data_IF_562047085437
#
_entry.id   IF_562047085437
#
_cell.length_a   1.000
_cell.length_b   1.000
_cell.length_c   1.000
_cell.angle_alpha   90.00
_cell.angle_beta   90.00
_cell.angle_gamma   90.00
#
_symmetry.space_group_name_H-M   'P 1'
#
loop_
_entity.id
_entity.type
_entity.pdbx_description
1 polymer ?
#
# COMPACT_ATOMS: atom_id res chain seq x y z
N UNK A 1 -5.67 -27.59 -20.29
CA UNK A 1 -6.00 -27.14 -18.75
C UNK A 1 -5.32 -26.31 -18.38
N UNK A 2 -5.26 -24.88 -18.72
CA UNK A 2 -4.48 -23.87 -18.48
C UNK A 2 -4.70 -22.89 -17.82
N UNK A 3 -4.09 -22.39 -16.64
CA UNK A 3 -4.52 -20.94 -15.61
C UNK A 3 -4.02 -19.79 -16.20
N UNK A 4 -4.77 -19.27 -16.89
CA UNK A 4 -4.99 -17.46 -16.73
C UNK A 4 -5.11 -17.21 -15.10
N UNK A 5 -3.87 -16.85 -14.71
CA UNK A 5 -3.95 -15.94 -13.38
C UNK A 5 -3.50 -14.76 -14.33
N UNK A 6 -4.31 -13.80 -14.49
CA UNK A 6 -4.57 -12.66 -14.65
C UNK A 6 -3.83 -11.60 -13.86
N UNK A 7 -2.63 -11.60 -13.14
CA UNK A 7 -1.89 -10.31 -12.24
C UNK A 7 -2.36 -9.00 -13.36
N UNK A 8 -2.96 -8.44 -13.48
CA UNK A 8 -3.33 -7.20 -14.08
C UNK A 8 -2.16 -6.38 -14.13
N UNK A 9 -1.70 -6.24 -15.96
CA UNK A 9 -0.26 -5.33 -15.70
C UNK A 9 -0.66 -3.57 -15.26
N UNK A 10 0.41 -3.20 -14.48
CA UNK A 10 0.10 -1.87 -13.53
C UNK A 10 -0.09 -0.39 -14.19
N UNK A 11 -1.18 -0.82 -15.34
CA UNK A 11 -0.85 -0.14 -16.94
C UNK A 11 -2.31 0.21 -17.68
N UNK A 12 -3.44 -0.57 -17.62
CA UNK A 12 -3.76 -0.70 -18.07
C UNK A 12 -5.27 -0.16 -16.74
N UNK A 13 -4.71 0.58 -16.07
CA UNK A 13 -5.52 1.20 -14.77
C UNK A 13 -5.72 2.57 -14.81
N UNK A 14 -5.30 3.23 -16.17
CA UNK A 14 -5.72 4.81 -16.31
C UNK A 14 -6.62 4.37 -17.45
N UNK A 15 -7.25 3.88 -18.26
CA UNK A 15 -8.19 4.09 -18.93
C UNK A 15 -9.20 2.60 -18.80
N UNK A 16 -9.29 1.97 -17.61
CA UNK A 16 -10.62 1.24 -17.42
C UNK A 16 -11.78 2.02 -16.50
N UNK A 17 -10.94 3.18 -16.36
CA UNK A 17 -12.13 3.58 -15.24
C UNK A 17 -13.46 4.09 -15.58
N UNK A 18 -13.53 3.53 -17.59
CA UNK A 18 -14.84 4.12 -18.05
C UNK A 18 -15.74 3.05 -18.08
N UNK A 19 -15.62 1.37 -17.81
CA UNK A 19 -16.83 0.26 -18.26
C UNK A 19 -16.38 -0.72 -17.28
N UNK A 20 -16.93 -0.55 -16.02
CA UNK A 20 -16.88 -2.03 -15.50
C UNK A 20 -17.98 -1.41 -14.54
N UNK A 21 -19.83 -1.85 -14.34
CA UNK A 21 -20.55 -1.62 -13.71
C UNK A 21 -20.41 -1.45 -12.37
N UNK A 22 -21.15 -0.53 -11.70
CA UNK A 22 -20.96 0.42 -10.99
C UNK A 22 -22.00 0.04 -9.76
N UNK A 23 -21.71 -1.46 -9.35
CA UNK A 23 -22.82 -1.99 -8.36
C UNK A 23 -21.97 -3.30 -7.60
N UNK A 24 -21.09 -2.87 -6.59
CA UNK A 24 -20.69 -4.01 -5.97
C UNK A 24 -20.04 -3.40 -4.85
N UNK A 25 -20.76 -3.58 -3.75
CA UNK A 25 -19.12 -3.25 -1.93
C UNK A 25 -18.41 -4.21 -2.45
N UNK A 26 -17.05 -3.51 -1.88
CA UNK A 26 -15.47 -4.42 -1.69
C UNK A 26 -15.33 -4.16 -0.60
N UNK A 27 -14.47 -4.82 0.04
CA UNK A 27 -14.02 -4.80 1.43
C UNK A 27 -12.52 -4.77 1.30
N UNK A 28 -11.85 -3.06 1.58
CA UNK A 28 -10.48 -2.73 1.18
C UNK A 28 -9.77 -3.29 2.41
N UNK A 29 -8.46 -3.88 2.23
CA UNK A 29 -7.50 -3.92 3.61
C UNK A 29 -6.01 -3.41 3.19
N UNK A 30 -5.78 -2.15 4.07
CA UNK A 30 -4.33 -2.86 3.96
C UNK A 30 -3.87 -3.36 5.07
N UNK A 31 -3.19 -4.39 4.49
CA UNK A 31 -2.04 -4.94 5.51
C UNK A 31 -0.73 -4.47 5.72
N UNK A 32 -0.68 -4.62 6.78
CA UNK A 32 0.71 -4.00 7.35
C UNK A 32 1.00 -5.03 8.61
N UNK A 33 3.13 -4.63 8.96
CA UNK A 33 3.22 -5.81 10.23
C UNK A 33 2.67 -5.36 11.30
N UNK A 34 2.50 -3.56 11.97
CA UNK A 34 2.07 -3.19 13.04
C UNK A 34 0.30 -3.30 13.00
N UNK A 35 -0.47 -2.90 11.80
CA UNK A 35 -1.86 -3.04 11.85
C UNK A 35 -2.35 -3.43 10.66
N UNK A 36 -3.64 -3.56 10.39
CA UNK A 36 -4.76 -3.76 9.41
C UNK A 36 -5.63 -2.25 9.71
N UNK A 37 -6.19 -1.98 8.28
CA UNK A 37 -6.87 -0.99 8.08
C UNK A 37 -7.52 -1.58 7.16
N UNK A 38 -8.93 -1.44 7.16
CA UNK A 38 -9.92 -1.61 6.37
C UNK A 38 -10.94 -1.03 6.18
N UNK A 39 -11.62 -0.89 5.04
CA UNK A 39 -13.26 0.05 4.14
C UNK A 39 -13.43 -0.35 3.81
N UNK A 40 -14.73 -0.14 3.94
CA UNK A 40 -15.84 -0.93 2.57
C UNK A 40 -15.81 0.65 1.92
N UNK A 41 -15.62 -0.09 0.71
CA UNK A 41 -16.25 0.84 -1.05
C UNK A 41 -17.43 0.38 -1.33
N UNK A 42 -17.77 1.79 -2.02
CA UNK A 42 -19.21 1.56 -3.00
C UNK A 42 -18.62 2.44 -3.87
N UNK A 43 -18.02 1.42 -4.84
CA UNK A 43 -17.59 1.87 -6.18
C UNK A 43 -16.40 3.15 -5.77
N UNK A 44 -16.43 4.37 -6.36
CA UNK A 44 -15.06 4.76 -5.68
C UNK A 44 -15.07 5.77 -4.23
N UNK A 45 -16.43 5.95 -3.46
CA UNK A 45 -16.57 6.36 -2.17
C UNK A 45 -16.67 5.33 -1.40
N UNK A 46 -15.72 5.75 -0.07
CA UNK A 46 -15.66 4.87 1.18
C UNK A 46 -17.71 5.14 1.60
N UNK A 47 -17.63 3.67 2.24
CA UNK A 47 -18.78 3.89 3.02
C UNK A 47 -18.73 4.41 4.38
N UNK A 48 -19.28 5.44 4.91
CA UNK A 48 -19.26 6.10 6.50
C UNK A 48 -19.09 5.30 7.16
N UNK A 49 -18.25 5.46 8.45
CA UNK A 49 -18.21 4.31 9.51
C UNK A 49 -17.84 2.71 9.26
N UNK A 50 -17.07 2.93 8.42
CA UNK A 50 -16.66 1.39 7.45
C UNK A 50 -15.40 1.02 8.27
N UNK A 51 -14.79 2.26 8.14
CA UNK A 51 -13.17 2.65 8.64
C UNK A 51 -13.25 1.74 9.96
N UNK A 52 -11.87 0.77 9.78
CA UNK A 52 -12.15 0.44 11.04
C UNK A 52 -10.17 0.23 11.41
N UNK A 53 -9.41 0.31 12.40
CA UNK A 53 -8.36 0.14 12.42
C UNK A 53 -7.72 -1.26 13.47
N UNK A 54 -6.94 -2.31 12.95
CA UNK A 54 -6.69 -3.45 14.43
C UNK A 54 -5.15 -3.23 14.40
N UNK A 55 -5.17 -3.50 15.57
CA UNK A 55 -3.45 -3.79 16.26
C UNK A 55 -2.82 -4.83 15.65
N UNK A 56 -1.55 -5.28 14.98
CA UNK A 56 -1.40 -6.47 14.46
C UNK A 56 -0.68 -7.07 16.06
N UNK A 57 -0.78 -7.95 16.77
CA UNK A 57 -0.06 -8.22 17.96
C UNK A 57 1.01 -9.29 17.76
N UNK A 58 2.22 -8.90 18.71
CA UNK A 58 3.83 -8.74 18.58
C UNK A 58 4.31 -8.10 16.77
N UNK A 59 3.89 -7.32 16.90
CA UNK A 59 4.64 -5.87 16.29
C UNK A 59 5.60 -5.55 16.34
N UNK A 60 6.86 -6.49 16.13
CA UNK A 60 8.27 -5.98 16.35
C UNK A 60 9.27 -7.60 16.04
N UNK A 61 8.62 -8.55 15.78
CA UNK A 61 9.11 -9.61 15.90
C UNK A 61 9.74 -10.45 14.74
N UNK A 62 10.28 -9.61 13.84
CA UNK A 62 11.19 -10.07 12.80
C UNK A 62 10.81 -9.70 11.10
N UNK A 63 9.77 -8.83 11.42
CA UNK A 63 8.85 -8.67 10.20
C UNK A 63 8.35 -9.42 9.22
N UNK A 64 7.64 -10.76 9.95
CA UNK A 64 7.30 -11.73 8.86
C UNK A 64 5.86 -11.51 9.35
N UNK A 65 5.31 -12.12 7.76
CA UNK A 65 3.57 -11.89 7.98
C UNK A 65 2.64 -12.54 8.81
N UNK A 66 2.94 -13.55 9.19
CA UNK A 66 2.22 -14.71 9.66
C UNK A 66 0.99 -14.25 10.71
N UNK A 67 2.03 -12.91 11.47
CA UNK A 67 0.54 -12.52 12.59
C UNK A 67 -0.41 -11.26 11.98
N UNK A 68 -0.05 -10.72 10.48
CA UNK A 68 -0.64 -10.20 9.75
C UNK A 68 -2.58 -11.24 9.20
N UNK A 69 -1.82 -11.87 8.55
CA UNK A 69 -2.70 -13.01 8.20
C UNK A 69 -3.16 -13.51 9.09
N UNK A 70 -2.97 -13.68 10.65
CA UNK A 70 -4.14 -13.93 11.49
C UNK A 70 -4.87 -13.12 11.86
N UNK A 71 -4.17 -12.10 11.76
CA UNK A 71 -5.30 -10.35 12.03
C UNK A 71 -6.59 -10.47 10.70
N UNK A 72 -5.93 -10.46 9.87
CA UNK A 72 -6.14 -10.50 8.50
C UNK A 72 -7.82 -11.88 8.62
N UNK A 73 -7.19 -12.98 8.81
CA UNK A 73 -8.51 -14.32 8.95
C UNK A 73 -9.47 -13.68 10.42
N UNK A 74 -9.01 -13.02 11.29
CA UNK A 74 -9.82 -12.78 12.43
C UNK A 74 -10.73 -11.58 11.52
N UNK A 75 -10.41 -10.67 11.30
CA UNK A 75 -11.20 -9.62 10.48
C UNK A 75 -12.37 -10.47 9.56
N UNK A 76 -11.92 -11.04 8.81
CA UNK A 76 -12.97 -11.62 7.80
C UNK A 76 -13.86 -12.73 8.39
N UNK A 77 -13.51 -13.11 9.45
CA UNK A 77 -14.61 -14.07 10.35
C UNK A 77 -15.47 -13.13 11.16
N UNK A 78 -15.44 -11.85 11.36
CA UNK A 78 -16.05 -11.30 12.17
C UNK A 78 -17.51 -11.32 11.55
N UNK A 79 -18.28 -11.41 12.40
CA UNK A 79 -19.80 -11.91 12.06
C UNK A 79 -20.20 -10.94 10.88
N UNK A 80 -20.00 -9.33 10.91
CA UNK A 80 -21.02 -8.68 9.61
C UNK A 80 -20.19 -8.29 8.68
N UNK A 81 -18.90 -8.95 8.61
CA UNK A 81 -17.89 -9.15 7.51
C UNK A 81 -18.22 -10.38 6.60
N UNK A 82 -18.33 -11.33 7.40
CA UNK A 82 -18.08 -12.30 7.07
C UNK A 82 -19.77 -13.17 6.40
N UNK A 83 -20.84 -12.37 6.99
CA UNK A 83 -22.15 -12.49 6.19
C UNK A 83 -22.35 -11.76 5.07
N UNK A 84 -21.69 -10.69 5.07
CA UNK A 84 -21.88 -9.38 3.65
C UNK A 84 -20.99 -10.45 2.29
N UNK A 85 -20.15 -11.01 2.60
CA UNK A 85 -19.47 -11.60 1.61
C UNK A 85 -18.53 -11.08 0.74
N UNK A 86 -18.22 -9.70 0.83
CA UNK A 86 -17.60 -8.57 0.02
C UNK A 86 -16.71 -8.69 -0.75
N UNK A 87 -16.29 -8.74 -2.25
CA UNK A 87 -15.02 -9.13 -2.80
C UNK A 87 -13.63 -8.33 -2.26
N UNK A 88 -12.60 -8.88 -1.95
CA UNK A 88 -11.53 -8.41 -1.04
C UNK A 88 -10.25 -8.01 -2.06
N UNK A 89 -10.03 -6.43 -1.41
CA UNK A 89 -9.03 -5.79 -2.30
C UNK A 89 -8.27 -5.97 -0.99
N UNK A 90 -6.87 -5.75 -1.18
CA UNK A 90 -5.51 -5.99 -0.43
C UNK A 90 -4.45 -4.75 -1.19
N UNK A 91 -4.09 -3.85 -0.34
CA UNK A 91 -3.26 -3.27 -0.35
C UNK A 91 -1.73 -3.79 0.65
N UNK A 92 -0.38 -3.82 0.14
CA UNK A 92 0.40 -4.49 0.88
C UNK A 92 1.61 -3.36 1.23
N UNK A 93 1.57 -3.20 2.58
CA UNK A 93 3.01 -2.09 2.86
C UNK A 93 3.71 -2.73 2.02
N UNK A 94 4.70 -0.91 2.09
CA UNK A 94 5.99 -1.53 1.09
C UNK A 94 7.27 -2.34 2.13
N UNK A 95 6.81 -2.99 3.18
CA UNK A 95 7.45 -3.85 3.86
C UNK A 95 7.21 -4.97 3.06
N UNK A 96 6.62 -5.44 2.80
CA UNK A 96 6.18 -6.99 1.80
C UNK A 96 6.29 -6.77 0.48
N UNK A 97 6.06 -5.84 0.01
CA UNK A 97 5.93 -4.97 -1.27
C UNK A 97 6.92 -4.06 -1.77
N UNK A 98 8.46 -4.80 -2.29
CA UNK A 98 9.71 -3.96 -2.60
C UNK A 98 9.34 -3.32 -4.22
N UNK A 99 9.76 -2.28 -4.42
CA UNK A 99 9.53 -1.18 -5.34
C UNK A 99 11.12 -0.63 -6.24
N UNK A 100 10.98 -1.14 -7.43
CA UNK A 100 12.49 -0.75 -8.42
C UNK A 100 11.78 -0.10 -9.33
N UNK A 101 12.56 0.75 -9.95
CA UNK A 101 12.81 1.33 -11.34
C UNK A 101 13.49 0.34 -12.23
N UNK A 102 13.23 -0.45 -12.74
CA UNK A 102 13.95 -0.66 -13.99
C UNK A 102 14.13 -0.35 -15.35
N UNK A 103 15.52 0.09 -15.57
CA UNK A 103 15.89 0.48 -17.07
C UNK A 103 15.08 -0.28 -18.19
N UNK A 104 15.20 0.54 -19.53
CA UNK A 104 14.66 -0.05 -20.65
C UNK A 104 15.20 -1.25 -21.01
N UNK A 105 15.30 -1.96 -21.22
CA UNK A 105 15.97 -3.41 -22.11
C UNK A 105 15.44 -4.08 -23.03
N UNK A 106 15.52 -5.05 -24.38
CA UNK A 106 15.15 -5.45 -25.36
C UNK A 106 14.41 -6.86 -24.51
N UNK A 107 15.36 -7.01 -23.80
CA UNK A 107 14.51 -8.13 -22.84
C UNK A 107 13.24 -8.01 -22.36
N UNK A 108 12.41 -6.78 -22.50
CA UNK A 108 11.21 -6.74 -22.29
C UNK A 108 10.27 -6.85 -23.25
N UNK A 109 10.56 -7.05 -24.07
CA UNK A 109 10.11 -7.57 -25.54
C UNK A 109 9.71 -8.86 -25.71
N UNK A 110 9.61 -10.00 -24.96
CA UNK A 110 9.20 -11.24 -24.28
C UNK A 110 8.80 -11.70 -23.03
N UNK A 111 7.76 -12.19 -22.90
CA UNK A 111 7.52 -12.68 -21.35
C UNK A 111 8.35 -13.61 -20.88
N UNK A 112 8.80 -14.28 -21.44
CA UNK A 112 10.31 -15.56 -21.03
C UNK A 112 11.28 -14.43 -20.33
N UNK A 113 11.76 -13.54 -21.33
CA UNK A 113 13.25 -12.35 -20.96
C UNK A 113 12.63 -11.63 -19.90
N UNK A 114 11.15 -10.75 -19.75
CA UNK A 114 11.17 -9.88 -19.33
C UNK A 114 11.06 -10.15 -17.43
N UNK A 115 10.42 -11.21 -17.69
CA UNK A 115 10.11 -12.09 -15.82
C UNK A 115 11.66 -11.89 -15.12
N UNK A 116 12.63 -12.63 -16.35
CA UNK A 116 14.25 -13.12 -15.73
C UNK A 116 15.03 -11.42 -15.31
N UNK A 117 14.99 -11.03 -16.69
CA UNK A 117 15.27 -9.08 -16.63
C UNK A 117 14.76 -8.66 -14.79
N UNK A 118 13.46 -8.51 -14.42
CA UNK A 118 13.03 -7.71 -14.22
C UNK A 118 13.21 -8.54 -12.58
N UNK A 119 13.32 -9.32 -12.30
CA UNK A 119 13.95 -10.38 -11.34
C UNK A 119 15.46 -9.74 -10.99
N UNK A 120 16.03 -9.98 -12.09
CA UNK A 120 17.13 -9.41 -11.66
C UNK A 120 17.41 -8.33 -11.26
N UNK A 121 16.43 -7.13 -11.60
CA UNK A 121 16.82 -6.09 -11.19
C UNK A 121 16.20 -5.74 -9.76
N UNK A 122 15.35 -6.80 -9.30
CA UNK A 122 15.45 -6.71 -8.03
C UNK A 122 16.01 -7.25 -7.34
N UNK A 123 17.27 -8.58 -7.57
CA UNK A 123 18.18 -8.86 -7.13
C UNK A 123 19.28 -8.27 -6.43
N UNK A 124 19.29 -7.49 -7.78
CA UNK A 124 20.78 -6.29 -7.44
C UNK A 124 20.69 -5.25 -6.25
N UNK A 125 19.34 -4.98 -5.86
CA UNK A 125 18.73 -3.96 -4.69
C UNK A 125 18.76 -4.93 -3.44
N UNK A 126 17.90 -6.38 -3.31
CA UNK A 126 17.99 -7.02 -2.10
C UNK A 126 18.22 -8.00 -2.45
N UNK A 127 19.07 -8.49 -2.87
CA UNK A 127 19.45 -9.63 -2.96
C UNK A 127 19.34 -11.02 -3.33
N UNK A 128 19.89 -12.24 -2.86
CA UNK A 128 19.40 -13.68 -3.35
C UNK A 128 17.81 -14.10 -2.76
N UNK A 129 17.38 -13.61 -1.43
CA UNK A 129 15.87 -13.51 -1.07
C UNK A 129 15.02 -13.10 -2.03
N UNK A 130 15.19 -12.56 -3.25
CA UNK A 130 14.07 -12.01 -4.09
C UNK A 130 13.75 -13.40 -4.93
N UNK A 131 14.30 -14.22 -5.02
CA UNK A 131 14.77 -15.45 -6.22
C UNK A 131 12.64 -16.57 -5.66
N UNK A 132 12.17 -16.13 -4.47
CA UNK A 132 10.73 -16.88 -4.35
C UNK A 132 10.35 -15.96 -4.67
N UNK A 133 10.24 -14.22 -5.24
CA UNK A 133 9.36 -13.13 -5.01
C UNK A 133 8.43 -13.39 -6.59
N UNK A 134 7.49 -12.94 -6.49
CA UNK A 134 6.47 -12.83 -7.23
C UNK A 134 7.13 -11.90 -8.01
N UNK A 135 6.93 -11.38 -9.28
CA UNK A 135 7.33 -9.97 -9.96
C UNK A 135 6.43 -9.56 -11.32
N UNK A 136 6.19 -8.12 -10.68
CA UNK A 136 5.63 -7.65 -11.95
C UNK A 136 5.77 -6.50 -12.09
N UNK A 137 5.96 -5.94 -13.71
CA UNK A 137 6.29 -4.57 -14.25
C UNK A 137 5.15 -3.88 -14.41
N UNK A 138 5.16 -2.37 -14.40
CA UNK A 138 4.09 -1.73 -15.14
C UNK A 138 4.12 -1.91 -16.68
N UNK A 139 3.58 -1.12 -17.66
CA UNK A 139 3.39 -0.98 -19.27
C UNK A 139 4.16 0.17 -19.87
N UNK A 140 5.11 0.87 -18.99
CA UNK A 140 5.94 1.60 -19.64
C UNK A 140 6.45 1.19 -20.94
N UNK A 141 5.90 2.33 -21.92
CA UNK A 141 6.02 2.08 -23.15
C UNK A 141 7.77 2.27 -23.69
N UNK A 142 7.62 1.58 -25.12
CA UNK A 142 8.96 1.06 -25.60
C UNK A 142 9.94 2.42 -25.37
N UNK A 143 10.82 1.83 -24.86
CA UNK A 143 12.30 3.32 -24.28
C UNK A 143 12.15 3.83 -22.78
N UNK A 144 11.22 3.31 -22.24
CA UNK A 144 11.09 4.19 -21.06
C UNK A 144 11.43 3.17 -19.80
N UNK A 145 11.42 3.74 -18.71
CA UNK A 145 12.21 3.37 -17.28
C UNK A 145 10.46 2.60 -16.58
N UNK A 146 10.54 1.25 -16.70
CA UNK A 146 9.74 0.34 -15.81
C UNK A 146 9.42 0.31 -14.38
N UNK A 147 8.33 0.83 -13.75
CA UNK A 147 8.53 0.41 -12.41
C UNK A 147 7.60 -0.90 -12.02
N UNK A 148 8.79 -1.93 -10.98
CA UNK A 148 8.53 -3.12 -10.58
C UNK A 148 8.39 -3.15 -9.46
N UNK A 149 7.27 -4.55 -9.18
CA UNK A 149 7.22 -4.64 -7.70
C UNK A 149 7.10 -6.39 -7.61
N UNK A 150 8.44 -6.56 -6.89
CA UNK A 150 7.98 -7.65 -5.99
C UNK A 150 7.70 -7.99 -4.55
N UNK A 151 7.11 -9.10 -4.45
CA UNK A 151 6.31 -9.60 -3.20
C UNK A 151 6.80 -11.16 -2.87
N UNK A 152 6.80 -11.64 -1.81
CA UNK A 152 7.11 -12.89 -1.74
C UNK A 152 6.12 -13.84 -1.96
N UNK A 153 6.10 -14.74 -2.27
CA UNK A 153 4.87 -15.41 -2.92
C UNK A 153 4.25 -16.69 -2.28
N UNK A 154 5.05 -16.82 -1.26
CA UNK A 154 4.44 -17.47 -0.52
C UNK A 154 3.21 -17.19 0.77
N UNK A 155 3.67 -15.31 0.58
CA UNK A 155 2.86 -14.51 1.33
C UNK A 155 1.58 -14.00 0.17
N UNK A 156 1.48 -14.07 -0.97
CA UNK A 156 0.45 -14.00 -2.39
C UNK A 156 -0.17 -14.69 -1.86
N UNK A 157 0.10 -16.39 -1.46
CA UNK A 157 -0.82 -17.74 -1.57
C UNK A 157 -1.29 -17.94 -0.32
N UNK A 158 -0.46 -17.75 0.70
CA UNK A 158 -1.04 -17.40 1.84
C UNK A 158 -2.61 -16.34 1.75
N UNK A 159 -1.92 -15.42 1.43
CA UNK A 159 -3.55 -14.49 1.28
C UNK A 159 -4.82 -14.92 0.49
N UNK A 160 -4.31 -15.28 -0.60
CA UNK A 160 -5.20 -15.61 -1.42
C UNK A 160 -5.85 -16.95 -0.60
N UNK A 161 -5.67 -17.99 0.07
CA UNK A 161 -5.93 -18.93 0.77
C UNK A 161 -6.95 -18.34 1.92
N UNK A 162 -6.05 -17.73 3.02
CA UNK A 162 -6.74 -17.04 3.68
C UNK A 162 -8.50 -16.49 3.51
N UNK A 163 -8.15 -15.80 2.34
CA UNK A 163 -9.51 -15.01 1.78
C UNK A 163 -10.34 -16.06 1.05
N UNK A 164 -9.98 -17.12 0.59
CA UNK A 164 -11.02 -18.31 0.20
C UNK A 164 -11.57 -19.27 0.85
N UNK A 165 -10.44 -19.61 2.06
CA UNK A 165 -11.05 -20.18 3.69
C UNK A 165 -12.18 -19.58 4.54
N UNK A 166 -12.17 -18.12 4.41
CA UNK A 166 -13.17 -17.00 5.05
C UNK A 166 -14.10 -16.65 3.84
N UNK A 167 -14.17 -17.43 2.70
CA UNK A 167 -15.47 -17.30 1.58
C UNK A 167 -15.37 -15.85 0.86
N UNK A 168 -14.32 -15.38 0.75
CA UNK A 168 -14.08 -14.04 0.16
C UNK A 168 -13.45 -14.26 -1.15
N UNK A 169 -13.98 -13.63 -2.41
CA UNK A 169 -13.27 -13.97 -3.26
C UNK A 169 -12.27 -12.19 -3.18
N UNK A 170 -10.98 -13.07 -3.50
CA UNK A 170 -9.61 -12.08 -3.20
C UNK A 170 -9.82 -11.49 -4.74
N UNK A 171 -9.83 -10.09 -5.03
CA UNK A 171 -9.69 -9.32 -6.57
C UNK A 171 -8.80 -9.05 -6.88
N UNK A 172 -7.77 -8.12 -6.14
CA UNK A 172 -6.68 -7.70 -6.34
C UNK A 172 -6.30 -7.62 -5.12
N UNK A 173 -4.39 -7.77 -4.83
CA UNK A 173 -3.61 -7.79 -3.89
C UNK A 173 -2.30 -6.98 -4.72
N UNK A 174 -2.11 -5.74 -4.23
CA UNK A 174 -1.20 -4.77 -4.99
C UNK A 174 0.10 -3.90 -3.99
N UNK A 175 0.80 -2.95 -3.93
CA UNK A 175 1.19 -2.36 -3.18
C UNK A 175 0.83 -1.25 -3.29
N UNK A 176 0.58 -0.65 -1.73
CA UNK A 176 0.02 0.23 -1.17
C UNK A 176 0.41 1.79 -2.08
N UNK A 177 1.65 1.96 -3.10
CA UNK A 177 1.88 3.31 -3.43
C UNK A 177 0.96 2.97 -4.65
N UNK A 178 0.38 1.96 -5.57
CA UNK A 178 -0.82 2.29 -6.40
C UNK A 178 -2.23 2.48 -5.50
N UNK A 179 -2.52 2.38 -4.54
CA UNK A 179 -3.51 2.53 -4.14
C UNK A 179 -3.51 4.41 -3.46
N UNK A 180 -2.44 4.78 -3.23
CA UNK A 180 -2.33 5.91 -2.77
C UNK A 180 -2.23 7.30 -4.05
N UNK A 181 -1.49 6.54 -4.84
CA UNK A 181 -1.60 7.16 -6.35
C UNK A 181 -3.09 7.86 -7.16
N UNK A 182 -3.76 6.58 -6.61
CA UNK A 182 -5.47 6.11 -7.41
C UNK A 182 -6.00 7.38 -6.40
N UNK A 183 -5.81 7.31 -5.24
CA UNK A 183 -6.09 8.29 -4.43
C UNK A 183 -6.09 9.83 -4.45
N UNK A 184 -4.57 10.30 -4.71
CA UNK A 184 -4.05 11.49 -4.91
C UNK A 184 -4.83 11.86 -6.33
N UNK A 185 -4.55 11.19 -7.30
CA UNK A 185 -5.16 11.47 -8.32
C UNK A 185 -6.76 12.01 -8.73
N UNK A 186 -7.91 10.97 -7.62
CA UNK A 186 -9.22 11.10 -7.61
C UNK A 186 -9.34 12.72 -6.77
N UNK A 187 -8.41 13.00 -6.02
CA UNK A 187 -8.13 14.34 -5.27
C UNK A 187 -7.99 15.07 -6.12
N UNK A 188 -6.89 14.96 -6.80
CA UNK A 188 -6.71 16.11 -8.21
C UNK A 188 -7.83 16.46 -9.16
N UNK A 189 -8.51 15.32 -9.49
CA UNK A 189 -9.30 15.34 -10.36
C UNK A 189 -11.25 16.28 -9.73
N UNK A 190 -11.04 15.83 -8.83
CA UNK A 190 -11.96 16.75 -7.46
C UNK A 190 -11.86 18.21 -7.59
N UNK A 191 -10.60 18.61 -7.46
CA UNK A 191 -10.50 19.61 -6.91
C UNK A 191 -10.30 20.65 -8.28
N UNK A 192 -9.64 20.20 -9.49
CA UNK A 192 -10.04 20.76 -10.82
C UNK A 192 -11.43 20.90 -11.17
N UNK A 193 -11.91 19.77 -10.98
CA UNK A 193 -12.87 20.22 -11.11
C UNK A 193 -14.02 21.47 -10.27
N UNK A 194 -13.80 21.73 -9.42
CA UNK A 194 -14.03 22.58 -8.24
C UNK A 194 -13.56 24.10 -8.75
N UNK A 195 -12.29 24.52 -8.37
CA UNK A 195 -11.38 25.36 -9.32
C UNK A 195 -11.90 25.63 -10.65
N UNK A 196 -12.31 25.16 -11.53
CA UNK A 196 -12.66 25.02 -13.28
C UNK A 196 -14.24 25.76 -12.88
N UNK A 197 -14.85 24.95 -11.77
CA UNK A 197 -16.63 26.07 -11.70
C UNK A 197 -16.49 27.43 -11.00
N UNK A 198 -15.60 27.59 -9.93
CA UNK A 198 -14.94 28.39 -9.25
C UNK A 198 -14.58 29.43 -10.24
N UNK A 199 -14.10 29.71 -11.49
CA UNK A 199 -13.35 30.74 -12.28
C UNK A 199 -11.85 30.78 -11.88
N UNK A 200 -11.26 30.14 -10.85
CA UNK A 200 -9.94 29.60 -10.44
C UNK A 200 -8.48 29.05 -10.82
N UNK A 201 -7.96 29.55 -11.41
CA UNK A 201 -7.05 28.59 -11.76
C UNK A 201 -6.46 27.28 -10.93
N UNK A 202 -6.49 26.22 -11.44
CA UNK A 202 -6.32 25.09 -10.31
C UNK A 202 -5.12 25.00 -10.50
N UNK A 203 -4.81 24.43 -9.30
CA UNK A 203 -3.50 24.44 -8.59
C UNK A 203 -2.37 23.67 -9.14
N UNK A 204 -1.35 23.70 -9.32
CA UNK A 204 -0.02 22.73 -9.67
C UNK A 204 -0.44 21.36 -9.67
N UNK A 205 -0.56 20.53 -10.54
CA UNK A 205 -0.38 18.80 -9.97
C UNK A 205 0.69 18.44 -8.95
N UNK A 206 0.68 17.84 -7.83
CA UNK A 206 1.90 17.54 -7.20
C UNK A 206 2.76 16.81 -8.38
N UNK A 207 4.18 16.99 -8.43
CA UNK A 207 4.61 16.26 -9.30
C UNK A 207 5.05 15.18 -8.44
N UNK A 208 5.49 14.89 -6.92
CA UNK A 208 5.64 14.12 -6.09
C UNK A 208 4.20 13.19 -4.94
N UNK A 209 4.49 12.12 -4.65
CA UNK A 209 3.95 11.72 -3.48
C UNK A 209 4.81 10.92 -2.08
N UNK A 210 4.73 11.34 -1.42
CA UNK A 210 5.05 10.80 -0.23
C UNK A 210 4.38 9.68 0.67
N UNK A 211 4.51 8.54 0.94
CA UNK A 211 4.13 7.81 1.84
C UNK A 211 4.44 7.45 3.10
N UNK A 212 3.58 7.44 4.27
CA UNK A 212 4.25 7.52 5.83
C UNK A 212 3.32 5.89 6.37
N UNK A 213 4.85 5.04 6.22
CA UNK A 213 4.12 3.70 7.35
C UNK A 213 4.96 4.01 8.46
N UNK A 214 4.44 3.16 9.59
CA UNK A 214 5.27 3.00 10.73
C UNK A 214 6.42 2.46 10.45
N UNK A 215 7.75 3.64 10.60
CA UNK A 215 9.20 2.85 10.33
C UNK A 215 10.07 3.39 9.08
N UNK A 216 9.15 4.19 8.25
CA UNK A 216 9.63 4.13 6.74
C UNK A 216 8.66 5.17 5.85
N UNK A 217 9.52 5.79 4.88
CA UNK A 217 9.04 6.87 4.23
C UNK A 217 9.45 6.17 2.90
N UNK A 218 8.47 6.15 2.21
CA UNK A 218 8.47 6.02 1.04
C UNK A 218 8.34 7.18 -0.43
N UNK A 219 8.93 8.03 -1.27
CA UNK A 219 8.81 8.92 -1.74
C UNK A 219 8.75 8.71 -3.09
N UNK A 220 8.31 8.86 -4.02
CA UNK A 220 7.79 8.31 -5.41
C UNK A 220 7.70 10.18 -6.26
N UNK A 221 8.22 10.04 -7.32
CA UNK A 221 8.13 11.33 -8.61
C UNK A 221 7.92 10.93 -9.63
N UNK A 222 6.79 11.52 -9.97
CA UNK A 222 5.74 11.62 -11.21
C UNK A 222 6.24 12.63 -12.00
N UNK A 223 5.91 12.06 -13.46
CA UNK A 223 5.80 12.68 -14.92
C UNK A 223 4.75 12.05 -15.70
N UNK A 224 4.35 12.94 -15.93
CA UNK A 224 2.73 12.42 -16.96
C UNK A 224 2.26 11.04 -16.16
N UNK A 225 2.08 11.22 -14.88
CA UNK A 225 1.42 10.32 -14.21
C UNK A 225 1.79 8.81 -14.45
N UNK A 226 3.08 9.10 -14.58
CA UNK A 226 4.06 7.69 -14.07
C UNK A 226 4.97 8.09 -13.08
N UNK A 227 5.49 7.00 -12.29
CA UNK A 227 6.71 7.23 -11.15
C UNK A 227 7.80 7.46 -12.49
N UNK A 228 8.92 8.07 -12.30
CA UNK A 228 10.27 8.49 -12.92
C UNK A 228 11.20 8.17 -11.78
N UNK A 229 10.86 8.34 -10.31
CA UNK A 229 12.10 8.07 -9.52
C UNK A 229 11.18 7.67 -8.25
N UNK A 230 12.35 6.82 -7.75
CA UNK A 230 11.62 6.26 -6.44
C UNK A 230 12.35 5.94 -5.46
N UNK A 231 11.87 6.40 -4.08
CA UNK A 231 13.10 6.53 -3.22
C UNK A 231 12.42 5.72 -1.50
N UNK A 232 12.63 4.65 -0.72
CA UNK A 232 12.52 4.25 0.59
C UNK A 232 13.31 4.65 1.65
N UNK A 233 13.37 5.14 2.80
CA UNK A 233 13.99 5.06 3.87
C UNK A 233 13.70 4.56 4.96
N UNK A 234 14.20 4.30 6.12
CA UNK A 234 13.30 3.86 7.54
C UNK A 234 12.93 5.62 7.77
N UNK A 235 12.33 5.62 8.63
CA UNK A 235 11.97 6.83 9.73
C UNK A 235 11.25 6.47 10.74
N UNK A 236 11.36 7.44 11.75
CA UNK A 236 11.01 7.16 13.02
C UNK A 236 9.64 7.74 13.34
N UNK A 237 8.90 7.95 14.34
CA UNK A 237 7.80 8.46 14.56
C UNK A 237 7.95 10.10 14.32
N UNK A 238 9.17 10.67 14.16
CA UNK A 238 9.08 12.07 13.93
C UNK A 238 9.54 12.49 12.51
N UNK A 239 8.70 11.56 11.52
CA UNK A 239 8.66 11.31 10.48
C UNK A 239 8.76 12.77 9.58
N UNK A 240 7.66 13.94 10.03
CA UNK A 240 7.56 15.07 9.98
C UNK A 240 8.76 16.07 10.04
N UNK A 241 9.75 16.06 10.55
CA UNK A 241 10.58 16.54 11.09
C UNK A 241 12.05 15.42 9.74
N UNK A 242 12.08 14.25 9.54
CA UNK A 242 12.81 13.52 8.74
C UNK A 242 12.31 13.39 7.04
N UNK A 243 11.06 13.96 6.98
CA UNK A 243 10.50 14.19 5.56
C UNK A 243 10.86 15.25 4.72
N UNK A 244 10.98 16.46 4.96
CA UNK A 244 12.08 17.61 4.42
C UNK A 244 12.95 17.07 4.37
N UNK A 245 13.96 16.55 5.24
CA UNK A 245 15.67 16.37 5.38
C UNK A 245 15.63 15.14 4.18
N UNK A 246 15.03 13.96 3.79
CA UNK A 246 14.64 12.81 3.29
C UNK A 246 14.35 13.46 1.66
N UNK A 247 13.69 14.68 1.83
CA UNK A 247 13.62 15.19 -0.13
C UNK A 247 14.51 15.77 -0.20
N UNK A 248 15.33 16.39 0.54
CA UNK A 248 16.39 17.40 0.39
C UNK A 248 17.66 16.35 -0.15
N UNK A 249 17.84 15.34 0.98
CA UNK A 249 18.85 14.45 0.36
C UNK A 249 18.55 13.69 -0.98
N UNK A 250 17.40 13.58 -1.19
CA UNK A 250 16.30 12.71 -2.42
C UNK A 250 17.07 13.99 -4.16
N UNK A 251 16.68 15.08 -3.57
CA UNK A 251 17.08 16.21 -4.75
C UNK A 251 18.15 16.29 -5.14
N UNK A 252 19.49 16.61 -3.77
CA UNK A 252 20.73 16.07 -3.82
C UNK A 252 20.92 15.27 -5.27
N UNK A 253 20.53 14.25 -5.31
CA UNK A 253 20.91 12.85 -5.59
C UNK A 253 20.36 13.13 -7.17
N UNK A 254 19.05 13.35 -7.41
CA UNK A 254 18.15 13.82 -8.46
C UNK A 254 17.69 15.26 -8.69
N UNK A 255 18.57 16.11 -9.07
CA UNK A 255 18.27 17.84 -9.18
C UNK A 255 17.14 18.06 -9.68
N UNK A 256 16.74 17.06 -11.13
CA UNK A 256 15.52 17.47 -11.47
C UNK A 256 14.41 17.61 -10.73
N UNK A 257 14.18 16.80 -9.70
CA UNK A 257 13.41 16.82 -8.52
C UNK A 257 13.17 18.51 -7.60
N UNK A 258 14.33 19.37 -8.09
CA UNK A 258 13.96 20.32 -7.57
C UNK A 258 13.31 21.26 -7.66
N UNK A 259 12.37 20.79 -9.14
CA UNK A 259 11.65 21.90 -9.70
C UNK A 259 9.92 21.73 -9.07
N UNK A 260 9.79 20.54 -8.65
CA UNK A 260 8.31 19.83 -8.10
C UNK A 260 7.90 20.71 -6.88
N UNK A 261 7.09 21.36 -7.69
CA UNK A 261 6.21 22.85 -6.32
C UNK A 261 5.71 21.80 -5.16
N UNK A 262 5.18 20.61 -5.02
CA UNK A 262 3.94 20.22 -4.28
C UNK A 262 4.44 18.69 -4.59
N UNK A 263 4.56 18.03 -3.31
CA UNK A 263 4.49 16.79 -2.60
C UNK A 263 3.35 16.78 -1.84
N UNK A 264 2.51 15.60 -2.26
CA UNK A 264 1.54 15.02 -1.69
C UNK A 264 2.13 13.98 -0.92
N UNK A 265 1.55 14.57 0.73
CA UNK A 265 2.10 13.41 1.51
C UNK A 265 0.80 12.23 2.47
N UNK A 266 0.67 10.99 1.81
CA UNK A 266 -0.35 10.44 2.98
C UNK A 266 0.65 9.80 3.81
N UNK A 267 -0.60 10.05 5.39
CA UNK A 267 -0.17 9.73 6.26
C UNK A 267 -0.54 8.19 6.75
N UNK A 268 0.23 7.46 6.60
CA UNK A 268 -0.40 5.85 7.31
C UNK A 268 0.40 5.40 8.62
N UNK A 269 0.62 6.29 9.41
CA UNK A 269 1.97 5.90 10.73
C UNK A 269 1.25 5.84 11.96
N UNK A 270 -0.17 6.46 11.65
CA UNK A 270 -0.91 6.49 13.51
C UNK A 270 -0.79 4.96 13.30
N UNK A 271 -0.19 4.25 15.08
CA UNK A 271 -0.39 3.21 15.21
C UNK A 271 -1.70 3.41 16.07
N UNK A 272 -2.58 2.41 16.53
CA UNK A 272 -3.41 2.05 17.67
C UNK A 272 -3.13 2.58 18.93
N UNK A 273 -3.36 3.13 19.51
CA UNK A 273 -3.53 3.76 20.84
C UNK A 273 -2.83 2.81 21.57
N UNK A 274 -3.23 1.23 21.35
CA UNK A 274 -2.43 0.13 22.48
C UNK A 274 -1.01 -0.18 22.00
N UNK A 275 -0.41 0.57 20.23
CA UNK A 275 1.01 0.24 20.40
C UNK A 275 1.41 1.54 20.20
N UNK A 276 1.01 2.66 20.47
CA UNK A 276 1.34 3.59 20.26
C UNK A 276 2.92 4.12 21.85
N UNK A 277 4.12 3.94 21.51
CA UNK A 277 5.05 4.48 22.10
C UNK A 277 4.52 5.94 23.02
N UNK A 278 4.35 5.86 24.38
CA UNK A 278 3.85 7.29 25.36
C UNK A 278 4.77 8.22 25.67
N UNK A 279 6.37 8.50 24.82
CA UNK A 279 6.92 9.43 25.20
C UNK A 279 7.82 9.67 24.08
N UNK A 280 7.52 10.61 22.93
CA UNK A 280 7.98 11.30 22.10
C UNK A 280 7.11 12.34 21.53
N UNK A 281 6.24 12.90 21.96
CA UNK A 281 5.25 13.52 21.24
C UNK A 281 5.38 15.48 21.04
N UNK A 282 6.64 15.85 22.13
CA UNK A 282 6.28 17.34 22.47
C UNK A 282 7.68 17.82 21.43
N UNK A 283 8.39 17.22 20.62
CA UNK A 283 9.22 18.01 19.75
C UNK A 283 8.73 17.85 18.02
N UNK A 284 8.15 17.26 17.51
CA UNK A 284 7.11 16.84 16.30
C UNK A 284 6.55 18.31 15.99
N UNK A 285 7.12 19.09 14.96
CA UNK A 285 6.28 19.94 14.35
C UNK A 285 4.67 19.40 14.28
N UNK A 286 3.56 20.57 14.79
CA UNK A 286 2.66 19.90 13.92
C UNK A 286 2.07 20.28 12.86
N UNK A 287 2.94 20.89 11.90
CA UNK A 287 2.75 21.84 10.34
C UNK A 287 3.91 21.16 9.58
N UNK A 288 3.72 20.74 8.92
CA UNK A 288 4.44 20.42 7.62
C UNK A 288 4.65 21.87 6.62
N UNK A 289 6.07 21.71 6.15
CA UNK A 289 6.65 23.16 5.16
C UNK A 289 5.61 22.83 3.96
N UNK A 290 5.35 23.77 3.71
CA UNK A 290 4.05 24.32 2.64
C UNK A 290 4.43 23.59 1.11
N UNK A 291 5.89 22.80 0.65
CA UNK A 291 5.35 22.30 -0.34
C UNK A 291 4.90 20.88 0.21
N UNK A 292 4.52 20.03 1.19
CA UNK A 292 4.15 18.91 1.97
C UNK A 292 2.80 18.87 2.37
N UNK A 293 2.02 18.51 1.24
CA UNK A 293 0.40 18.46 1.70
C UNK A 293 -0.16 17.25 1.45
N UNK A 294 -0.63 17.34 3.11
CA UNK A 294 -1.39 16.57 3.37
C UNK A 294 -2.67 15.85 2.60
N UNK A 295 -2.32 14.31 2.20
CA UNK A 295 -3.81 13.98 1.63
C UNK A 295 -5.01 13.15 2.33
N UNK A 296 -6.05 12.78 2.15
CA UNK A 296 -6.76 11.51 2.58
C UNK A 296 -6.57 10.46 2.65
N UNK A 297 -6.82 10.28 3.83
CA UNK A 297 -6.04 8.32 4.03
C UNK A 297 -6.69 7.72 2.76
N UNK A 298 -6.07 6.47 2.27
CA UNK A 298 -7.37 5.93 1.35
C UNK A 298 -8.21 4.95 1.69
N UNK A 299 -7.61 4.52 3.58
CA UNK A 299 -8.96 3.72 3.98
C UNK A 299 -9.61 4.97 5.01
N UNK A 300 -9.99 5.79 4.66
CA UNK A 300 -11.02 7.16 5.66
C UNK A 300 -10.07 7.01 7.00
N UNK A 301 -11.13 7.87 7.70
CA UNK A 301 -10.49 8.16 9.11
C UNK A 301 -11.28 7.09 9.89
N UNK A 302 -10.43 6.29 10.84
CA UNK A 302 -11.13 4.90 11.25
C UNK A 302 -12.12 5.48 12.55
N UNK A 303 -13.55 4.94 12.36
CA UNK A 303 -13.74 4.98 13.71
C UNK A 303 -14.32 4.50 14.98
N UNK A 304 -13.48 3.39 14.70
CA UNK A 304 -13.43 2.16 15.67
C UNK A 304 -12.08 1.83 15.70
N UNK A 305 -10.79 2.07 17.33
CA UNK A 305 -9.68 1.28 17.09
C UNK A 305 -10.55 -0.30 18.02
N UNK A 306 -9.98 -0.95 17.16
CA UNK A 306 -10.26 -2.36 17.70
C UNK A 306 -9.46 -2.89 18.28
N UNK A 307 -9.08 -3.48 19.94
CA UNK A 307 -7.67 -3.42 20.81
C UNK A 307 -7.17 -4.92 20.50
N UNK A 308 -6.16 -4.95 20.59
CA UNK A 308 -5.47 -6.11 20.12
C UNK A 308 -6.50 -7.64 20.33
N UNK A 309 -6.79 -8.74 18.91
CA UNK A 309 -7.67 -9.52 19.46
C UNK A 309 -6.40 -10.32 20.33
N UNK A 310 -6.99 -10.36 21.47
CA UNK A 310 -6.08 -11.89 22.05
C UNK A 310 -6.54 -13.13 21.61
N UNK A 311 -5.24 -13.64 21.12
CA UNK A 311 -5.65 -14.91 20.87
C UNK A 311 -6.45 -15.84 22.29
N UNK A 312 -7.50 -16.26 21.98
CA UNK A 312 -7.70 -17.35 23.06
C UNK A 312 -6.87 -18.53 22.90
N UNK A 313 -6.82 -19.26 24.45
CA UNK A 313 -5.66 -20.25 24.30
C UNK A 313 -6.58 -21.15 23.75
N UNK A 314 -5.83 -22.48 23.16
CA UNK A 314 -6.86 -23.60 23.07
C UNK A 314 -6.92 -23.90 24.83
N UNK A 315 -8.01 -25.03 24.94
CA UNK A 315 -7.81 -25.46 25.92
C UNK A 315 -7.04 -26.85 26.16
N UNK A 316 -5.78 -26.57 27.29
CA UNK A 316 -4.96 -27.72 27.43
C UNK A 316 -5.65 -28.95 27.30
N UNK A 317 -5.81 -29.71 26.78
CA UNK A 317 -6.41 -31.65 26.85
C UNK A 317 -5.49 -31.90 28.52
N UNK A 318 -6.43 -32.30 29.09
CA UNK A 318 -5.96 -33.13 30.17
C UNK A 318 -5.07 -34.04 30.37
N UNK A 319 -3.96 -34.56 30.52
CA UNK A 319 -3.54 -36.00 30.60
C UNK A 319 -4.64 -36.98 31.15
N UNK A 320 -4.21 -38.07 30.52
CA UNK A 320 -5.23 -39.16 30.71
C UNK A 320 -4.57 -39.82 31.35
N UNK A 321 -4.24 -40.00 32.79
CA UNK A 321 -4.34 -41.14 34.05
C UNK A 321 -4.75 -42.53 33.58
N UNK A 322 -3.47 -43.02 32.72
CA UNK A 322 -3.62 -44.78 32.61
C UNK A 322 -3.19 -45.67 34.08
N UNK A 323 -3.90 -46.29 34.69
CA UNK A 323 -3.77 -46.84 35.53
C UNK A 323 -2.34 -48.20 35.85
#
# INVERSE_FOLDING_TARGET
>A
MSLTERFAPLAKLASLAAQAPLTQRRLRVLLSPQQLLCVVRHGKRLVEGSAQQIAVAGAGAGGHWQASLDALRTLLQQPAIAAARLPLEISLSGRWSQLVLAPWSDALLSEASAGRFLQTQLAALYGDNTRGWSVVGDDAPYGHTRLVCGVDSTLLQALKDVAAECGHACRVIEPLLGTALRTMEAQRQQGWRRARKDGKGADTPSGALALVEPGRITMAALRDQRIVAIQSQPASDAWRLELPQAWQRWTLRAPELAGVATVAVTDLSALPPALAPSAALHLVPEALPSRFVLTTNPFGEPAIVTGPVAQQPAPAAAPEVAA
#
